data_IF_594300768466
#
_entry.id   IF_594300768466
#
_cell.length_a   1.000
_cell.length_b   1.000
_cell.length_c   1.000
_cell.angle_alpha   90.00
_cell.angle_beta   90.00
_cell.angle_gamma   90.00
#
_symmetry.space_group_name_H-M   'P 1'
#
loop_
_entity.id
_entity.type
_entity.pdbx_description
1 polymer ?
#
# COMPACT_ATOMS: atom_id res chain seq x y z
N UNK A 1 -13.11 4.78 -7.03
CA UNK A 1 -11.68 4.29 -7.94
C UNK A 1 -11.31 2.74 -8.01
N UNK A 2 -10.86 2.17 -6.74
CA UNK A 2 -11.15 0.61 -7.05
C UNK A 2 -11.84 -0.14 -7.71
N UNK A 3 -13.42 -0.03 -7.10
CA UNK A 3 -13.86 -0.74 -7.48
C UNK A 3 -14.26 -0.44 -9.33
N UNK A 4 -14.27 0.84 -9.45
CA UNK A 4 -14.12 1.06 -10.92
C UNK A 4 -13.40 0.32 -11.58
N UNK A 5 -12.08 0.42 -10.74
CA UNK A 5 -10.54 -0.36 -11.36
C UNK A 5 -10.62 -1.87 -11.81
N UNK A 6 -11.52 -2.54 -10.81
CA UNK A 6 -11.56 -4.01 -10.94
C UNK A 6 -13.12 -4.48 -11.51
N UNK A 7 -13.88 -3.85 -12.18
CA UNK A 7 -14.56 -4.18 -12.90
C UNK A 7 -16.45 -4.47 -11.88
N UNK A 8 -15.78 -4.04 -10.80
CA UNK A 8 -16.65 -4.63 -9.91
C UNK A 8 -17.92 -3.55 -9.24
N UNK A 9 -18.58 -3.24 -10.45
CA UNK A 9 -19.65 -1.81 -10.60
C UNK A 9 -20.79 -2.44 -9.64
N UNK A 10 -20.49 -1.63 -8.48
CA UNK A 10 -21.77 -2.21 -7.45
C UNK A 10 -22.50 -1.08 -7.95
N UNK A 11 -24.16 -1.10 -8.27
CA UNK A 11 -25.11 0.21 -8.89
C UNK A 11 -25.81 0.70 -7.70
N UNK A 12 -25.10 0.41 -6.23
CA UNK A 12 -25.24 1.25 -5.22
C UNK A 12 -24.12 2.38 -4.72
N UNK A 13 -23.07 2.10 -5.60
CA UNK A 13 -21.86 2.91 -6.01
C UNK A 13 -22.53 3.78 -6.94
N UNK A 14 -23.31 3.68 -7.55
CA UNK A 14 -23.21 4.95 -9.10
C UNK A 14 -24.83 5.78 -8.28
N UNK A 15 -25.37 5.16 -7.57
CA UNK A 15 -26.82 5.62 -6.82
C UNK A 15 -26.44 6.75 -5.47
N UNK A 16 -24.99 6.92 -4.96
CA UNK A 16 -24.47 7.53 -4.12
C UNK A 16 -25.18 9.21 -4.31
N UNK A 17 -25.89 9.51 -3.99
CA UNK A 17 -26.08 11.07 -4.12
C UNK A 17 -24.78 12.22 -3.20
N UNK A 18 -23.88 11.32 -2.56
CA UNK A 18 -22.84 11.96 -1.84
C UNK A 18 -21.98 12.29 -2.69
N UNK A 19 -21.62 11.50 -4.07
CA UNK A 19 -20.68 12.18 -5.30
C UNK A 19 -20.87 12.58 -6.61
N UNK A 20 -21.85 13.14 -7.38
CA UNK A 20 -22.28 12.71 -8.21
C UNK A 20 -21.55 13.22 -9.35
N UNK A 21 -20.49 13.54 -9.19
CA UNK A 21 -19.02 13.79 -10.30
C UNK A 21 -18.44 12.29 -10.46
N UNK A 22 -17.99 11.56 -9.60
CA UNK A 22 -17.78 9.83 -9.16
C UNK A 22 -18.63 9.35 -10.03
N UNK A 23 -20.12 9.43 -9.63
CA UNK A 23 -21.30 8.56 -10.66
C UNK A 23 -21.32 9.11 -11.98
N UNK A 24 -21.37 10.12 -12.45
CA UNK A 24 -20.84 10.69 -13.77
C UNK A 24 -19.84 9.95 -14.83
N UNK A 25 -18.74 9.66 -13.83
CA UNK A 25 -17.60 8.83 -14.12
C UNK A 25 -17.30 7.43 -14.28
N UNK A 26 -18.26 7.06 -13.40
CA UNK A 26 -18.47 5.47 -13.74
C UNK A 26 -19.49 5.18 -15.12
N UNK A 27 -20.66 5.76 -15.32
CA UNK A 27 -21.26 5.81 -16.28
C UNK A 27 -19.92 5.98 -17.61
N UNK A 28 -19.79 7.03 -17.83
CA UNK A 28 -19.41 7.56 -18.99
C UNK A 28 -18.13 6.39 -19.71
N UNK A 29 -17.35 5.73 -17.94
CA UNK A 29 -16.41 4.90 -18.56
C UNK A 29 -16.82 3.34 -18.85
N UNK A 30 -18.13 3.13 -18.84
CA UNK A 30 -19.35 2.03 -19.12
C UNK A 30 -19.22 1.06 -18.15
N UNK A 31 -18.74 1.52 -16.67
CA UNK A 31 -18.21 0.90 -15.60
C UNK A 31 -19.69 0.85 -14.56
N UNK A 32 -20.64 1.94 -15.05
CA UNK A 32 -22.09 1.94 -14.54
C UNK A 32 -23.22 1.83 -15.54
N UNK A 33 -24.14 1.43 -15.03
CA UNK A 33 -25.40 1.62 -16.14
C UNK A 33 -25.84 3.19 -16.17
N UNK A 34 -26.12 3.54 -17.28
CA UNK A 34 -26.21 5.14 -17.63
C UNK A 34 -27.80 5.68 -16.78
N UNK A 35 -29.28 5.28 -17.90
CA UNK A 35 -30.36 5.20 -17.25
C UNK A 35 -30.93 3.99 -17.91
N UNK A 36 -30.89 3.44 -16.80
CA UNK A 36 -32.12 1.83 -16.91
C UNK A 36 -32.06 1.71 -15.39
N UNK A 37 -33.16 0.40 -15.05
CA UNK A 37 -33.44 -0.25 -13.60
C UNK A 37 -31.72 -0.76 -13.83
N UNK A 38 -31.22 -0.87 -12.65
CA UNK A 38 -29.76 -1.63 -12.11
C UNK A 38 -30.05 -2.97 -12.29
N UNK A 39 -31.29 -3.36 -11.71
CA UNK A 39 -31.80 -4.89 -11.47
C UNK A 39 -31.84 -5.58 -13.11
N UNK A 40 -31.65 -4.85 -14.17
CA UNK A 40 -32.18 -5.35 -15.47
C UNK A 40 -31.01 -5.32 -15.79
N UNK A 41 -29.54 -4.81 -15.06
CA UNK A 41 -28.09 -4.91 -15.92
C UNK A 41 -27.96 -5.94 -14.98
N UNK A 42 -28.13 -6.31 -13.80
CA UNK A 42 -27.38 -7.10 -13.05
C UNK A 42 -28.29 -8.73 -13.41
N UNK A 43 -29.34 -8.67 -13.90
CA UNK A 43 -29.96 -9.74 -14.35
C UNK A 43 -29.19 -10.32 -15.84
N UNK A 44 -29.21 -9.63 -16.92
CA UNK A 44 -28.39 -9.53 -17.96
C UNK A 44 -26.96 -10.05 -17.86
N UNK A 45 -26.19 -9.29 -16.76
CA UNK A 45 -24.97 -9.89 -16.44
C UNK A 45 -24.88 -11.28 -15.72
N UNK A 46 -25.75 -11.92 -14.78
CA UNK A 46 -25.94 -13.05 -14.49
C UNK A 46 -26.60 -13.70 -15.71
N UNK A 47 -27.51 -13.87 -16.67
CA UNK A 47 -27.56 -14.72 -17.47
C UNK A 47 -26.63 -14.50 -18.57
N UNK A 48 -26.03 -13.90 -18.74
CA UNK A 48 -24.54 -14.31 -19.27
C UNK A 48 -23.42 -14.96 -18.91
N UNK A 49 -23.85 -15.16 -17.75
CA UNK A 49 -22.63 -16.13 -16.42
C UNK A 49 -21.16 -14.84 -16.52
N UNK A 50 -21.82 -13.64 -16.23
CA UNK A 50 -20.41 -12.72 -16.35
C UNK A 50 -20.75 -11.86 -14.79
N UNK A 51 -21.65 -12.61 -14.44
CA UNK A 51 -21.54 -11.69 -12.73
C UNK A 51 -20.93 -12.28 -11.28
N UNK A 52 -19.79 -13.47 -11.67
CA UNK A 52 -18.84 -14.22 -10.68
C UNK A 52 -18.11 -12.28 -10.21
N UNK A 53 -18.18 -12.53 -8.88
CA UNK A 53 -16.87 -12.02 -8.10
C UNK A 53 -15.37 -12.15 -8.61
N UNK A 54 -15.35 -13.69 -8.56
CA UNK A 54 -14.13 -14.20 -9.42
C UNK A 54 -14.21 -14.26 -10.79
N UNK A 55 -15.06 -14.36 -11.38
CA UNK A 55 -14.64 -13.52 -12.88
C UNK A 55 -14.35 -12.42 -13.55
N UNK A 56 -14.65 -11.61 -12.83
CA UNK A 56 -14.72 -9.98 -13.20
C UNK A 56 -13.32 -9.92 -12.00
N UNK A 57 -12.59 -10.63 -11.38
CA UNK A 57 -10.92 -10.47 -10.88
C UNK A 57 -9.94 -11.43 -11.40
N UNK A 58 -9.75 -10.90 -12.40
CA UNK A 58 -8.16 -11.76 -12.66
C UNK A 58 -6.82 -10.41 -12.94
N UNK A 59 -5.81 -10.79 -13.37
CA UNK A 59 -4.38 -9.97 -13.22
C UNK A 59 -4.87 -8.68 -14.05
N UNK A 60 -5.22 -8.72 -15.22
CA UNK A 60 -5.53 -7.42 -15.85
C UNK A 60 -6.45 -6.25 -14.90
N UNK A 61 -7.41 -6.95 -14.50
CA UNK A 61 -8.16 -5.84 -13.16
C UNK A 61 -7.96 -5.57 -12.23
N UNK A 62 -6.83 -6.20 -11.84
CA UNK A 62 -6.02 -5.64 -10.18
C UNK A 62 -4.63 -4.80 -11.01
N UNK A 63 -4.33 -5.56 -12.12
CA UNK A 63 -3.23 -4.09 -12.25
C UNK A 63 -3.65 -3.05 -12.77
N UNK A 64 -4.73 -2.55 -13.35
CA UNK A 64 -6.00 -1.80 -13.39
C UNK A 64 -6.14 -1.04 -11.82
N UNK A 65 -6.54 -2.06 -10.81
CA UNK A 65 -7.02 -1.57 -9.76
C UNK A 65 -5.75 -0.65 -9.12
N UNK A 66 -4.15 -1.39 -9.06
CA UNK A 66 -3.44 -1.07 -8.71
C UNK A 66 -2.79 0.44 -9.17
N UNK A 67 -2.72 0.40 -10.59
CA UNK A 67 -2.22 1.83 -11.13
C UNK A 67 -3.62 2.98 -10.77
N UNK A 68 -4.35 2.69 -11.16
CA UNK A 68 -5.59 3.75 -10.86
C UNK A 68 -5.20 3.84 -9.16
N UNK A 69 -5.25 3.21 -8.05
CA UNK A 69 -5.24 3.28 -6.89
C UNK A 69 -4.58 4.50 -6.20
N UNK A 70 -3.03 3.59 -6.83
CA UNK A 70 -2.07 4.49 -6.55
C UNK A 70 -1.78 6.11 -7.31
N UNK A 71 -1.98 5.98 -8.29
CA UNK A 71 -2.44 6.94 -9.36
C UNK A 71 -3.48 8.09 -8.23
N UNK A 72 -4.77 7.47 -7.84
CA UNK A 72 -5.47 8.43 -7.14
C UNK A 72 -4.77 8.65 -5.83
N UNK A 73 -3.31 8.40 -5.30
CA UNK A 73 -3.04 8.92 -3.57
C UNK A 73 -3.22 7.51 -3.43
N UNK A 74 -3.67 6.08 -3.54
CA UNK A 74 -3.35 5.46 -2.63
C UNK A 74 -2.09 4.99 -2.55
N UNK A 75 -1.58 4.50 -0.92
CA UNK A 75 -0.66 4.55 -0.47
C UNK A 75 -0.04 3.13 -0.12
N UNK A 76 1.17 2.43 0.53
CA UNK A 76 1.39 0.70 0.60
C UNK A 76 -0.12 -0.28 0.63
N UNK A 77 -0.82 0.46 1.76
CA UNK A 77 -2.33 -0.19 2.19
C UNK A 77 -2.90 -1.03 0.93
N UNK A 78 -3.03 -0.30 -0.27
CA UNK A 78 -3.39 -0.68 -1.11
C UNK A 78 -3.13 -1.84 -1.40
N UNK A 79 -1.91 -2.12 -1.70
CA UNK A 79 -1.11 -3.71 -1.87
C UNK A 79 -1.43 -4.48 -1.27
N UNK A 80 -1.83 -4.40 0.57
CA UNK A 80 -2.20 -5.43 1.41
C UNK A 80 -3.59 -5.55 0.76
N UNK A 81 -4.28 -4.64 0.51
CA UNK A 81 -5.88 -5.24 -0.02
C UNK A 81 -6.08 -5.79 -0.77
N UNK A 82 -5.34 -5.41 -2.20
CA UNK A 82 -5.12 -6.02 -3.52
C UNK A 82 -5.12 -7.03 -3.30
N UNK A 83 -3.54 -7.62 -2.63
CA UNK A 83 -3.24 -9.07 -2.52
C UNK A 83 -4.20 -9.85 -1.62
N UNK A 84 -5.16 -9.50 -0.78
CA UNK A 84 -5.96 -10.15 -0.14
C UNK A 84 -7.24 -10.98 -0.92
N UNK A 85 -7.57 -9.26 -1.85
CA UNK A 85 -8.35 -9.59 -3.06
C UNK A 85 -8.28 -10.95 -3.83
N UNK A 86 -7.01 -10.70 -4.84
CA UNK A 86 -6.26 -11.97 -5.30
C UNK A 86 -6.38 -13.14 -4.91
N UNK A 87 -5.99 -13.20 -3.44
CA UNK A 87 -5.77 -14.80 -2.89
C UNK A 87 -7.21 -15.44 -2.74
N UNK A 88 -8.18 -14.56 -1.99
CA UNK A 88 -9.66 -15.09 -2.78
C UNK A 88 -9.93 -15.01 -3.49
N UNK A 89 -10.18 -14.30 -4.66
CA UNK A 89 -10.28 -14.57 -6.14
C UNK A 89 -9.33 -15.96 -6.86
N UNK A 90 -8.40 -16.62 -6.16
CA UNK A 90 -7.45 -17.53 -6.76
C UNK A 90 -6.59 -16.99 -7.66
N UNK A 91 -6.68 -15.69 -7.93
CA UNK A 91 -5.49 -15.43 -9.18
C UNK A 91 -4.31 -15.65 -8.41
N UNK A 92 -3.59 -16.32 -9.40
CA UNK A 92 -1.80 -16.75 -9.19
C UNK A 92 -1.12 -15.76 -9.98
N UNK A 93 0.09 -15.47 -9.10
CA UNK A 93 1.13 -14.24 -9.49
C UNK A 93 0.69 -12.52 -9.71
N UNK A 94 0.04 -12.67 -8.34
CA UNK A 94 -0.36 -11.41 -8.15
C UNK A 94 0.93 -10.33 -7.43
N UNK A 95 1.51 -11.41 -6.54
CA UNK A 95 2.92 -10.87 -5.69
C UNK A 95 4.31 -10.68 -6.45
N UNK A 96 3.86 -11.05 -7.25
CA UNK A 96 5.39 -10.95 -8.31
C UNK A 96 4.60 -9.83 -9.27
N UNK A 97 3.45 -9.86 -9.85
CA UNK A 97 2.77 -8.34 -10.38
C UNK A 97 2.88 -7.07 -9.69
N UNK A 98 2.76 -7.22 -8.40
CA UNK A 98 2.74 -5.59 -8.04
C UNK A 98 4.31 -5.32 -7.52
N UNK A 99 5.35 -6.43 -7.88
CA UNK A 99 6.57 -5.34 -7.68
C UNK A 99 7.39 -5.16 -8.95
N UNK A 100 6.51 -5.63 -9.92
CA UNK A 100 6.64 -5.07 -11.53
C UNK A 100 6.13 -3.86 -12.01
N UNK A 101 4.91 -3.30 -11.59
CA UNK A 101 4.09 -2.34 -11.87
C UNK A 101 4.66 -1.28 -11.78
N UNK A 102 5.21 -0.99 -10.70
CA UNK A 102 5.92 0.47 -10.09
C UNK A 102 4.97 1.63 -10.26
N UNK A 103 3.80 1.56 -9.72
CA UNK A 103 2.66 2.33 -10.24
C UNK A 103 2.78 3.54 -10.09
N UNK A 104 2.84 4.38 -10.36
CA UNK A 104 2.85 6.06 -10.19
C UNK A 104 1.49 6.87 -9.99
N UNK A 105 1.66 8.11 -8.89
CA UNK A 105 0.94 8.91 -8.59
C UNK A 105 0.98 10.13 -9.37
N UNK A 106 -0.46 10.32 -9.85
CA UNK A 106 -0.82 11.33 -10.46
C UNK A 106 -2.23 12.21 -9.82
N UNK A 107 -1.80 13.26 -9.52
CA UNK A 107 -2.53 14.50 -8.86
C UNK A 107 -3.65 15.47 -9.64
N UNK A 108 -4.49 15.96 -9.52
CA UNK A 108 -5.63 16.93 -9.87
C UNK A 108 -6.38 16.68 -11.05
N UNK A 109 -6.43 15.50 -11.86
CA UNK A 109 -7.22 15.69 -12.94
C UNK A 109 -8.90 15.01 -12.49
N UNK A 110 -9.44 14.63 -11.66
CA UNK A 110 -10.51 13.93 -11.32
C UNK A 110 -10.38 12.53 -11.80
N UNK A 111 -11.56 11.53 -11.84
CA UNK A 111 -11.52 9.94 -11.89
C UNK A 111 -11.34 10.17 -13.32
N UNK A 112 -12.31 10.36 -14.20
CA UNK A 112 -11.87 10.29 -15.58
C UNK A 112 -10.50 11.09 -16.14
N UNK A 113 -9.74 12.03 -16.18
CA UNK A 113 -8.75 12.73 -16.23
C UNK A 113 -7.47 11.31 -15.40
N UNK A 114 -7.37 10.94 -14.21
CA UNK A 114 -6.82 10.55 -14.31
C UNK A 114 -6.47 8.89 -14.73
N UNK A 115 -7.95 8.54 -15.13
CA UNK A 115 -7.35 7.01 -15.88
C UNK A 115 -7.13 7.22 -17.36
N UNK A 116 -7.97 8.56 -17.97
CA UNK A 116 -7.09 8.86 -19.64
C UNK A 116 -5.96 9.12 -19.34
N UNK A 117 -5.17 9.61 -18.26
CA UNK A 117 -3.66 9.72 -18.15
C UNK A 117 -2.78 8.15 -17.92
N UNK A 118 -3.59 7.52 -17.72
CA UNK A 118 -3.30 6.22 -17.19
C UNK A 118 -3.40 5.16 -18.68
N UNK A 119 -4.30 5.42 -19.59
CA UNK A 119 -4.66 4.74 -20.57
C UNK A 119 -3.77 4.04 -21.60
N UNK A 120 -2.49 4.49 -21.84
CA UNK A 120 -1.18 3.34 -22.63
C UNK A 120 -0.80 1.88 -21.56
N UNK A 121 -1.05 2.76 -19.87
CA UNK A 121 -0.44 1.47 -19.20
C UNK A 121 -1.93 0.42 -18.77
N UNK A 122 -2.94 0.86 -19.47
CA UNK A 122 -4.36 -0.04 -18.54
C UNK A 122 -4.13 -0.69 -19.47
N UNK A 123 -4.63 -2.50 -19.08
CA UNK A 123 -5.27 -3.13 -19.76
C UNK A 123 -6.70 -2.77 -20.43
N UNK A 124 -6.67 -2.89 -21.56
CA UNK A 124 -7.88 -3.31 -22.36
C UNK A 124 -9.21 -4.29 -21.72
N UNK A 125 -10.05 -3.55 -20.69
CA UNK A 125 -11.08 -5.26 -20.35
C UNK A 125 -12.13 -4.47 -20.51
N UNK A 126 -12.87 -5.64 -20.21
CA UNK A 126 -14.47 -5.30 -20.88
C UNK A 126 -15.42 -4.94 -19.77
N UNK A 127 -16.21 -3.67 -20.09
CA UNK A 127 -17.26 -3.18 -19.38
C UNK A 127 -18.54 -3.84 -19.14
N UNK A 128 -19.22 -2.58 -18.72
CA UNK A 128 -21.23 -3.14 -19.23
C UNK A 128 -21.17 -2.18 -20.53
N UNK A 129 -20.54 -1.23 -21.07
CA UNK A 129 -21.16 -0.62 -21.83
C UNK A 129 -20.05 -1.02 -23.20
N UNK A 130 -19.21 -1.64 -23.45
CA UNK A 130 -18.08 -2.40 -24.56
C UNK A 130 -16.73 -2.61 -23.23
N UNK A 131 -15.45 -1.81 -24.10
CA UNK A 131 -14.07 -1.85 -23.31
C UNK A 131 -14.09 -0.60 -22.53
N UNK A 132 -13.11 -0.82 -21.78
CA UNK A 132 -12.45 0.43 -20.87
C UNK A 132 -11.76 1.36 -21.75
N UNK A 133 -10.90 0.91 -22.53
CA UNK A 133 -10.19 2.31 -23.41
C UNK A 133 -10.67 2.91 -24.42
N UNK A 134 -12.26 2.32 -25.12
CA UNK A 134 -13.56 2.72 -25.94
C UNK A 134 -14.06 3.86 -24.83
N UNK A 135 -14.06 3.58 -23.74
CA UNK A 135 -14.61 4.29 -22.93
C UNK A 135 -14.14 5.40 -22.28
N UNK A 136 -12.61 5.64 -22.66
CA UNK A 136 -11.54 6.64 -21.74
C UNK A 136 -11.66 7.73 -22.84
N UNK A 137 -12.19 9.72 -22.24
CA UNK A 137 -11.73 10.59 -22.83
C UNK A 137 -10.66 10.70 -23.11
N UNK A 138 -9.96 11.83 -24.47
CA UNK A 138 -8.49 12.32 -24.50
C UNK A 138 -8.05 12.72 -23.25
N UNK A 139 -6.64 11.91 -22.96
CA UNK A 139 -5.61 12.20 -21.90
C UNK A 139 -5.57 13.88 -21.39
N UNK A 140 -5.46 14.40 -20.38
CA UNK A 140 -5.51 15.58 -19.90
C UNK A 140 -3.77 15.77 -20.11
N UNK A 141 -3.48 17.28 -20.10
CA UNK A 141 -1.79 17.59 -19.80
C UNK A 141 -0.83 16.42 -18.83
N UNK A 142 0.05 16.26 -18.65
CA UNK A 142 0.85 15.38 -17.59
C UNK A 142 0.97 16.34 -16.08
N UNK A 143 0.71 15.56 -15.12
CA UNK A 143 0.89 16.08 -13.82
C UNK A 143 1.62 16.63 -13.50
N UNK A 144 1.72 17.63 -12.74
CA UNK A 144 2.84 19.04 -12.46
C UNK A 144 3.62 17.74 -11.19
N UNK A 145 3.15 17.15 -10.42
CA UNK A 145 3.51 16.36 -9.43
C UNK A 145 3.62 14.63 -9.42
N UNK A 146 4.70 13.64 -9.18
CA UNK A 146 4.48 12.10 -9.30
C UNK A 146 4.90 12.09 -8.31
N UNK A 147 4.41 10.95 -7.86
CA UNK A 147 4.89 9.80 -7.06
C UNK A 147 5.09 8.61 -7.07
N UNK A 148 5.61 7.59 -6.86
CA UNK A 148 5.93 5.96 -7.26
C UNK A 148 5.75 5.45 -5.74
N UNK A 149 4.98 4.17 -5.83
CA UNK A 149 5.59 3.17 -5.19
C UNK A 149 6.83 2.41 -5.22
N UNK A 150 7.42 2.59 -4.39
CA UNK A 150 9.25 1.62 -4.88
C UNK A 150 9.13 0.30 -3.47
N UNK A 151 9.54 -0.92 -4.46
CA UNK A 151 10.06 -1.65 -3.45
C UNK A 151 11.71 -1.99 -2.71
N UNK A 152 11.93 -1.44 -1.56
CA UNK A 152 12.76 -1.62 -1.25
C UNK A 152 13.49 -2.41 -0.67
N UNK A 153 14.56 -3.07 -1.09
CA UNK A 153 15.26 -4.75 -0.78
C UNK A 153 16.67 -4.58 -0.16
N UNK A 154 16.24 -5.23 1.05
CA UNK A 154 17.65 -5.48 1.81
C UNK A 154 17.92 -7.23 1.02
N UNK A 155 19.13 -7.14 0.15
CA UNK A 155 19.90 -8.22 -0.69
C UNK A 155 20.16 -9.06 -0.04
N UNK A 156 20.78 -9.28 1.31
CA UNK A 156 21.68 -10.43 2.11
C UNK A 156 20.61 -10.80 2.88
N UNK A 157 19.54 -10.23 3.62
CA UNK A 157 18.45 -10.96 3.81
C UNK A 157 17.08 -12.06 3.35
N UNK A 158 17.11 -10.75 1.86
CA UNK A 158 15.89 -11.25 0.82
C UNK A 158 14.51 -10.49 1.72
N UNK A 159 14.65 -9.47 2.86
CA UNK A 159 13.67 -8.75 3.42
C UNK A 159 13.51 -7.29 2.26
N UNK A 160 12.09 -7.14 2.55
CA UNK A 160 11.64 -6.11 1.82
C UNK A 160 10.39 -5.21 2.20
N UNK A 161 10.27 -4.07 1.62
CA UNK A 161 9.72 -3.14 2.26
C UNK A 161 8.96 -2.38 1.05
N UNK A 162 8.01 -0.80 1.26
CA UNK A 162 7.22 -0.64 0.64
C UNK A 162 7.11 1.23 0.98
N UNK A 163 7.89 1.76 -0.07
CA UNK A 163 8.25 3.51 0.06
C UNK A 163 7.37 3.83 -0.79
N UNK A 164 6.44 4.94 -0.76
CA UNK A 164 5.79 6.22 -1.45
C UNK A 164 6.42 7.22 -1.43
N UNK A 165 7.28 7.29 -2.94
CA UNK A 165 8.65 8.41 -3.79
C UNK A 165 8.05 9.36 -3.86
N UNK A 166 8.22 10.58 -3.24
CA UNK A 166 7.79 11.75 -4.25
C UNK A 166 8.95 12.29 -5.66
N UNK A 167 8.97 12.93 -6.10
CA UNK A 167 9.87 13.03 -7.31
C UNK A 167 11.04 14.04 -6.70
N UNK A 168 12.28 13.80 -6.44
CA UNK A 168 13.21 14.31 -6.27
C UNK A 168 13.73 13.53 -5.26
N UNK A 169 13.03 12.43 -4.44
CA UNK A 169 13.88 12.27 -3.12
C UNK A 169 14.51 10.63 -3.82
N UNK A 170 15.67 10.94 -3.70
CA UNK A 170 16.79 9.23 -3.83
C UNK A 170 17.98 8.65 -2.97
N UNK A 171 18.29 9.43 -2.42
CA UNK A 171 18.66 8.92 -1.10
C UNK A 171 18.19 9.15 0.79
N UNK A 172 18.16 7.92 1.54
CA UNK A 172 17.94 8.69 2.47
C UNK A 172 19.20 7.79 3.26
N UNK A 173 20.13 8.45 4.30
CA UNK A 173 20.95 8.28 5.45
C UNK A 173 20.88 8.47 6.67
N UNK A 174 20.83 7.54 7.26
CA UNK A 174 20.82 8.13 9.35
C UNK A 174 21.34 7.11 10.17
N UNK A 175 21.10 7.66 11.38
CA UNK A 175 21.32 6.93 12.59
C UNK A 175 19.91 6.04 12.38
N UNK A 176 20.20 4.81 13.50
CA UNK A 176 18.55 4.54 14.00
C UNK A 176 18.24 5.31 15.20
N UNK A 177 16.70 5.46 15.31
CA UNK A 177 16.17 4.92 16.90
C UNK A 177 15.09 4.31 16.69
N UNK A 178 15.10 3.14 17.22
CA UNK A 178 14.66 1.88 17.95
C UNK A 178 13.54 1.81 18.65
N UNK A 179 11.85 1.93 18.42
CA UNK A 179 11.17 1.50 19.09
C UNK A 179 9.84 0.73 18.58
N UNK A 180 10.19 -0.18 20.05
CA UNK A 180 9.23 -1.47 19.63
C UNK A 180 7.15 -1.43 19.75
N UNK A 181 7.11 -0.24 19.51
CA UNK A 181 5.60 0.56 19.27
C UNK A 181 5.45 2.00 19.31
N UNK A 182 3.97 2.28 18.47
CA UNK A 182 3.79 3.42 18.42
C UNK A 182 4.09 4.51 19.36
N UNK A 183 3.28 4.03 20.66
CA UNK A 183 3.41 4.97 21.87
C UNK A 183 4.72 5.28 22.07
N UNK A 184 5.50 4.44 22.46
CA UNK A 184 7.07 4.49 22.31
C UNK A 184 8.01 5.44 21.76
N UNK A 185 7.89 5.25 20.24
CA UNK A 185 7.80 6.24 19.10
C UNK A 185 7.37 7.78 19.28
N UNK A 186 6.10 7.76 19.38
CA UNK A 186 5.82 9.30 20.42
C UNK A 186 6.28 9.99 21.28
N UNK A 187 6.60 8.86 22.13
CA UNK A 187 6.87 9.34 23.31
C UNK A 187 8.36 9.86 22.77
N UNK A 188 9.38 9.19 22.28
CA UNK A 188 10.42 9.33 21.93
C UNK A 188 10.41 11.05 20.67
N UNK A 189 9.64 11.18 20.12
CA UNK A 189 9.67 12.21 19.09
C UNK A 189 9.84 13.56 20.52
N UNK A 190 8.32 13.27 21.30
CA UNK A 190 8.40 14.67 22.41
C UNK A 190 9.63 14.23 23.53
N UNK A 191 10.74 13.43 23.58
CA UNK A 191 11.31 13.61 24.13
C UNK A 191 13.03 14.11 23.55
N UNK A 192 12.56 13.88 22.08
CA UNK A 192 14.08 15.09 21.53
C UNK A 192 14.71 14.40 20.56
N UNK A 193 14.32 12.72 20.68
CA UNK A 193 15.27 11.32 20.12
C UNK A 193 14.80 11.35 18.37
N UNK A 194 14.15 12.11 17.88
CA UNK A 194 13.96 12.27 16.57
C UNK A 194 14.56 14.06 16.19
N UNK A 195 14.88 14.19 15.09
CA UNK A 195 15.99 15.14 14.18
C UNK A 195 16.57 14.98 12.87
N UNK A 196 17.40 16.06 12.50
CA UNK A 196 18.33 15.62 11.46
C UNK A 196 19.42 14.50 11.58
N UNK A 197 19.78 13.65 10.44
CA UNK A 197 20.26 12.33 10.51
C UNK A 197 20.03 11.20 11.29
N UNK A 198 18.70 11.32 11.87
CA UNK A 198 17.71 10.62 12.21
C UNK A 198 16.82 9.68 11.09
N UNK A 199 16.64 8.08 11.45
CA UNK A 199 15.93 7.51 11.03
C UNK A 199 15.07 6.67 12.07
N UNK A 200 13.75 6.75 12.30
CA UNK A 200 12.82 6.15 13.49
C UNK A 200 12.25 4.73 12.80
N UNK A 201 13.11 3.77 13.59
CA UNK A 201 12.25 2.39 13.06
C UNK A 201 11.44 2.34 14.19
N UNK A 202 10.31 1.75 13.86
CA UNK A 202 9.30 1.24 14.68
C UNK A 202 8.78 -0.08 14.41
N UNK A 203 9.27 -0.90 15.17
CA UNK A 203 8.96 -2.28 14.56
C UNK A 203 8.08 -3.12 15.24
N UNK A 204 7.43 -4.30 15.28
CA UNK A 204 6.37 -4.96 16.05
C UNK A 204 4.90 -4.37 15.77
N UNK A 205 4.37 -3.55 14.32
CA UNK A 205 3.27 -3.53 13.87
C UNK A 205 3.02 -3.98 12.67
N UNK A 206 3.22 -4.82 12.16
CA UNK A 206 2.98 -6.03 11.24
C UNK A 206 1.63 -7.09 12.10
N UNK A 207 1.29 -7.34 10.64
CA UNK A 207 0.04 -8.29 11.13
C UNK A 207 0.15 -9.61 12.16
N UNK A 208 1.40 -9.87 11.91
CA UNK A 208 2.21 -11.55 12.76
C UNK A 208 2.68 -10.56 14.14
N UNK A 209 2.25 -11.29 15.03
CA UNK A 209 2.38 -10.75 16.22
C UNK A 209 1.75 -9.77 16.95
N UNK A 210 0.83 -9.04 16.06
CA UNK A 210 0.09 -8.36 16.82
C UNK A 210 -1.37 -8.45 16.43
N UNK A 211 -2.40 -7.71 16.60
CA UNK A 211 -4.02 -7.96 16.51
C UNK A 211 -4.01 -7.42 15.20
N UNK A 212 -3.19 -7.23 14.29
CA UNK A 212 -3.43 -7.07 12.77
C UNK A 212 -2.25 -5.85 12.56
N UNK A 213 -2.27 -5.36 11.01
CA UNK A 213 -1.58 -4.46 10.82
C UNK A 213 -2.23 -3.35 11.00
N UNK A 214 -1.19 -2.54 11.97
CA UNK A 214 -1.26 -1.03 12.63
C UNK A 214 -0.90 0.15 11.66
N UNK A 215 -1.55 1.10 11.87
CA UNK A 215 -1.47 2.44 11.32
C UNK A 215 -0.92 2.98 11.86
N UNK A 216 0.50 3.76 11.79
CA UNK A 216 1.44 4.68 12.66
C UNK A 216 0.83 6.27 12.81
N UNK A 217 -1.00 6.38 13.07
CA UNK A 217 -1.41 8.10 13.08
C UNK A 217 -1.26 8.99 13.77
N UNK A 218 -0.46 8.19 14.99
CA UNK A 218 -0.37 8.67 16.06
C UNK A 218 1.14 9.46 15.94
N UNK A 219 1.80 8.80 15.82
CA UNK A 219 3.04 9.26 15.40
C UNK A 219 3.10 10.19 14.03
N UNK A 220 2.84 9.95 13.01
CA UNK A 220 2.52 10.81 12.03
C UNK A 220 2.34 12.46 12.17
N UNK A 221 1.19 12.30 13.32
CA UNK A 221 0.27 13.48 13.91
C UNK A 221 1.57 13.98 14.72
N UNK A 222 2.45 13.72 15.77
CA UNK A 222 3.70 13.69 16.93
C UNK A 222 4.72 14.40 15.78
N UNK A 223 4.95 14.15 15.05
CA UNK A 223 5.85 14.72 14.29
C UNK A 223 5.87 15.68 13.11
N UNK A 224 4.08 16.25 12.93
CA UNK A 224 3.68 17.38 12.18
C UNK A 224 3.86 18.21 13.37
N UNK A 225 3.11 17.91 14.56
CA UNK A 225 2.94 19.14 15.83
C UNK A 225 4.65 19.57 16.21
N UNK A 226 5.42 18.82 15.92
CA UNK A 226 6.65 19.14 16.26
C UNK A 226 7.58 19.49 15.05
N UNK A 227 6.59 19.52 13.63
CA UNK A 227 7.39 20.07 12.43
C UNK A 227 9.00 19.46 12.32
N UNK A 228 8.72 17.95 12.67
CA UNK A 228 9.89 17.64 12.31
C UNK A 228 9.36 16.32 10.56
N UNK A 229 10.36 16.06 9.92
CA UNK A 229 10.57 15.53 8.78
C UNK A 229 11.28 14.60 8.23
N UNK A 230 11.28 13.13 9.63
CA UNK A 230 12.43 12.44 9.53
C UNK A 230 12.16 11.22 8.96
N UNK A 231 12.40 10.90 8.26
CA UNK A 231 12.28 8.62 7.56
C UNK A 231 11.68 8.02 8.90
N UNK A 232 11.15 7.31 8.39
CA UNK A 232 10.03 6.30 9.33
C UNK A 232 10.57 4.91 8.91
N UNK A 233 11.19 4.26 9.26
CA UNK A 233 11.00 2.43 8.91
C UNK A 233 10.02 2.11 9.47
N UNK A 234 9.31 0.76 9.12
CA UNK A 234 8.29 0.21 10.35
C UNK A 234 7.53 -1.03 9.11
N UNK A 235 7.12 -2.28 9.78
CA UNK A 235 6.56 -3.19 9.67
C UNK A 235 4.86 -2.76 9.39
N UNK A 236 4.72 -1.81 9.82
CA UNK A 236 3.45 -1.27 9.73
C UNK A 236 3.22 -0.55 8.63
N UNK A 237 1.73 0.51 8.67
CA UNK A 237 1.91 1.58 8.04
C UNK A 237 1.60 2.47 8.09
N UNK A 238 2.41 3.50 7.28
CA UNK A 238 2.36 4.96 7.19
C UNK A 238 1.04 5.04 7.30
N UNK A 239 0.78 6.80 8.33
CA UNK A 239 -0.05 7.50 7.89
C UNK A 239 -0.87 8.03 6.87
N UNK A 240 -2.17 8.52 6.57
CA UNK A 240 -2.79 8.05 5.42
C UNK A 240 -1.86 9.98 4.67
N UNK A 241 -2.46 11.10 5.99
CA UNK A 241 -1.78 12.34 5.55
C UNK A 241 -0.30 12.01 5.99
N UNK A 242 1.18 11.55 5.89
CA UNK A 242 1.79 11.23 6.07
C UNK A 242 3.03 12.69 5.20
N UNK A 243 3.38 13.31 5.92
CA UNK A 243 4.82 14.09 5.60
C UNK A 243 6.23 13.02 5.74
N UNK A 244 6.86 13.80 4.93
CA UNK A 244 7.85 13.21 5.19
C UNK A 244 8.30 11.84 4.24
N UNK A 245 9.30 10.86 4.59
CA UNK A 245 9.53 9.58 4.16
C UNK A 245 9.07 8.55 4.71
N UNK A 246 8.34 7.42 4.62
CA UNK A 246 7.76 6.49 5.14
C UNK A 246 8.14 5.15 4.33
N UNK A 247 8.92 4.33 5.15
CA UNK A 247 9.22 2.76 4.68
C UNK A 247 8.52 1.98 5.23
N UNK A 248 7.57 1.41 4.97
CA UNK A 248 6.52 0.87 5.55
C UNK A 248 6.20 -0.80 4.62
N UNK A 249 5.49 -1.80 5.99
CA UNK A 249 5.44 -3.39 5.10
C UNK A 249 6.78 -3.45 5.17
N UNK A 250 7.58 -3.71 6.30
CA UNK A 250 8.76 -4.41 6.32
C UNK A 250 8.13 -5.61 6.69
N UNK A 251 8.83 -6.69 5.64
CA UNK A 251 8.89 -7.92 5.90
C UNK A 251 10.07 -9.04 5.38
N UNK A 252 10.34 -10.08 5.78
CA UNK A 252 9.68 -10.49 7.41
C UNK A 252 9.35 -9.17 8.41
N UNK A 253 8.27 -9.37 9.33
CA UNK A 253 7.68 -8.46 10.35
C UNK A 253 9.07 -8.54 11.02
N UNK A 254 9.06 -8.22 12.59
CA UNK A 254 10.11 -7.84 13.72
C UNK A 254 9.86 -9.43 14.40
N UNK A 255 8.17 -9.77 14.61
CA UNK A 255 8.14 -10.47 15.29
C UNK A 255 8.62 -12.46 14.79
N UNK A 256 9.68 -12.19 13.75
CA UNK A 256 9.63 -13.39 12.64
C UNK A 256 11.23 -13.39 13.28
N UNK A 257 11.89 -12.08 14.16
CA UNK A 257 13.30 -12.44 13.77
C UNK A 257 13.90 -12.00 12.33
N UNK A 258 12.64 -11.02 12.09
CA UNK A 258 13.63 -10.24 10.80
C UNK A 258 15.20 -9.13 11.17
N UNK A 259 15.48 -8.94 9.78
CA UNK A 259 16.09 -7.78 10.02
C UNK A 259 16.07 -6.03 10.52
N UNK A 260 14.65 -6.41 10.92
CA UNK A 260 14.33 -4.79 11.39
C UNK A 260 14.26 -5.23 12.74
N UNK A 261 14.06 -6.56 13.45
CA UNK A 261 14.26 -6.54 14.73
C UNK A 261 15.64 -6.99 15.30
N UNK A 262 16.61 -6.86 14.45
CA UNK A 262 18.33 -7.29 15.04
C UNK A 262 18.66 -5.49 14.77
N UNK A 263 18.15 -4.96 14.66
CA UNK A 263 18.87 -3.08 14.72
C UNK A 263 18.24 -2.61 16.11
N UNK A 264 19.76 -1.57 16.36
CA UNK A 264 20.03 -1.10 17.63
C UNK A 264 19.82 0.42 17.25
N UNK A 265 19.56 1.21 18.30
CA UNK A 265 20.13 2.32 18.53
C UNK A 265 21.53 2.91 18.04
N UNK A 266 21.54 3.64 17.07
CA UNK A 266 22.76 4.37 16.94
C UNK A 266 23.52 3.27 15.62
N UNK A 267 22.81 2.58 14.81
CA UNK A 267 22.90 1.90 13.63
C UNK A 267 22.86 2.59 12.79
N UNK A 268 23.85 2.30 11.48
CA UNK A 268 23.16 3.12 10.48
C UNK A 268 22.33 2.67 9.02
N UNK A 269 21.60 3.35 8.56
CA UNK A 269 21.09 2.45 7.76
C UNK A 269 21.23 4.03 6.39
N UNK A 270 21.14 3.19 5.12
CA UNK A 270 21.44 3.43 3.81
C UNK A 270 20.51 3.42 2.79
N UNK A 271 19.48 4.42 2.27
CA UNK A 271 18.27 3.67 1.49
C UNK A 271 18.21 4.25 0.12
N UNK A 272 18.63 3.76 -0.75
CA UNK A 272 18.53 3.89 -2.33
C UNK A 272 16.96 4.09 -2.74
N UNK A 273 16.81 5.37 -3.02
CA UNK A 273 15.03 5.20 -3.71
C UNK A 273 14.94 4.98 -4.80
N UNK A 274 16.16 5.25 -5.47
CA UNK A 274 16.35 5.29 -6.86
C UNK A 274 16.34 3.41 -7.12
N UNK A 275 17.19 2.81 -7.08
CA UNK A 275 17.43 1.19 -7.17
C UNK A 275 16.52 0.49 -6.54
N UNK A 276 15.93 0.71 -5.01
CA UNK A 276 15.12 0.05 -4.52
C UNK A 276 16.06 -0.81 -3.01
N UNK A 277 17.08 -0.05 -2.74
CA UNK A 277 18.06 -0.93 -1.97
C UNK A 277 18.31 -0.51 -0.44
N UNK A 278 18.28 -1.22 0.20
CA UNK A 278 18.52 -0.95 1.70
C UNK A 278 19.84 -1.40 2.29
N UNK A 279 20.71 -0.83 2.87
CA UNK A 279 22.08 -1.43 3.43
C UNK A 279 22.15 -0.89 4.77
N UNK A 280 22.33 -1.80 6.05
CA UNK A 280 22.90 -1.66 6.80
C UNK A 280 24.45 -1.01 7.11
N UNK A 281 25.24 0.05 8.00
CA UNK A 281 26.27 0.12 8.06
C UNK A 281 27.04 -0.68 9.09
N UNK A 282 26.60 -1.79 9.53
CA UNK A 282 26.55 -3.10 10.32
C UNK A 282 27.98 -4.17 9.40
N UNK A 283 28.89 -4.57 10.31
CA UNK A 283 29.56 -5.97 9.48
C UNK A 283 28.21 -6.84 9.78
N UNK A 284 28.79 -8.00 8.44
CA UNK A 284 27.87 -9.23 8.34
C UNK A 284 27.88 -10.12 9.24
N UNK A 285 29.02 -10.44 9.78
CA UNK A 285 28.95 -10.89 11.20
C UNK A 285 28.56 -10.69 12.51
N UNK A 286 29.13 -9.28 12.86
CA UNK A 286 28.24 -8.39 14.21
C UNK A 286 26.66 -8.94 13.84
N UNK A 287 25.75 -8.85 12.61
CA UNK A 287 24.49 -8.78 12.34
C UNK A 287 24.18 -9.52 12.49
N UNK A 288 24.66 -10.41 11.81
CA UNK A 288 24.50 -12.57 12.52
C UNK A 288 24.35 -12.93 13.58
N UNK A 289 25.27 -12.13 14.76
CA UNK A 289 25.42 -12.73 15.70
C UNK A 289 24.25 -12.07 16.79
N UNK A 290 23.74 -11.08 16.62
CA UNK A 290 22.87 -10.38 17.27
C UNK A 290 21.13 -10.91 17.48
N UNK A 291 21.04 -11.30 18.51
CA UNK A 291 19.66 -11.52 19.11
C UNK A 291 18.39 -10.75 18.61
N UNK A 292 17.21 -11.30 18.22
CA UNK A 292 16.33 -10.44 17.91
C UNK A 292 15.74 -9.77 18.96
N UNK A 293 15.25 -8.11 18.63
CA UNK A 293 14.37 -7.78 19.90
C UNK A 293 13.43 -8.47 20.10
N UNK A 294 12.56 -8.76 21.33
CA UNK A 294 11.55 -9.31 21.73
C UNK A 294 10.42 -7.50 21.47
N UNK A 295 9.30 -8.05 21.07
CA UNK A 295 8.51 -6.89 21.39
C UNK A 295 7.16 -7.25 22.03
N UNK A 296 6.79 -6.40 22.40
CA UNK A 296 5.49 -6.98 23.24
C UNK A 296 4.41 -7.45 22.19
N UNK A 297 3.56 -8.74 22.87
CA UNK A 297 2.90 -9.45 22.17
C UNK A 297 1.44 -8.43 22.27
N UNK A 298 0.79 -7.67 21.66
CA UNK A 298 -0.37 -6.80 21.66
C UNK A 298 -1.41 -7.63 21.44
N UNK A 299 -1.86 -9.51 21.60
CA UNK A 299 -2.98 -10.16 21.38
C UNK A 299 -3.14 -10.24 22.90
N UNK A 300 -4.06 -9.22 23.15
CA UNK A 300 -4.87 -9.16 24.81
C UNK A 300 -6.19 -10.36 24.62
N UNK A 301 -6.93 -10.83 23.36
CA UNK A 301 -7.70 -11.48 23.00
C UNK A 301 -7.01 -12.94 22.51
N UNK A 302 -8.51 -14.16 22.81
CA UNK A 302 -7.80 -15.55 22.35
C UNK A 302 -7.93 -15.27 20.93
N UNK A 303 -8.75 -14.63 20.12
CA UNK A 303 -8.73 -14.28 18.69
C UNK A 303 -7.52 -13.58 18.19
N UNK A 304 -7.18 -12.96 18.29
CA UNK A 304 -5.91 -11.89 18.49
C UNK A 304 -4.89 -12.82 18.40
N UNK A 305 -4.87 -13.25 19.34
CA UNK A 305 -3.31 -14.40 19.57
C UNK A 305 -3.32 -15.36 18.71
N UNK A 306 -4.91 -15.57 18.37
CA UNK A 306 -4.86 -16.86 17.12
C UNK A 306 -4.60 -16.01 15.83
N UNK A 307 -4.86 -14.76 15.54
CA UNK A 307 -4.66 -14.32 14.25
C UNK A 307 -2.91 -14.08 14.39
N UNK A 308 -2.12 -13.36 15.12
CA UNK A 308 -0.79 -12.81 15.24
C UNK A 308 -0.11 -14.09 14.64
N UNK A 309 -0.56 -15.16 15.22
CA UNK A 309 0.02 -16.49 15.00
C UNK A 309 0.11 -17.37 13.23
N UNK A 310 -1.34 -16.98 12.72
CA UNK A 310 -1.78 -17.89 11.52
C UNK A 310 -2.06 -16.51 10.27
N UNK A 311 -2.03 -14.88 10.61
CA UNK A 311 -1.64 -14.28 10.11
C UNK A 311 -0.32 -14.15 8.89
N UNK A 312 -0.69 -14.26 7.69
CA UNK A 312 0.23 -14.11 6.39
C UNK A 312 0.87 -12.76 6.82
N UNK A 313 2.20 -12.16 5.61
CA UNK A 313 2.85 -11.69 5.55
C UNK A 313 2.18 -9.87 5.54
N UNK A 314 1.77 -9.14 5.48
CA UNK A 314 0.86 -8.20 5.00
C UNK A 314 1.50 -8.04 3.52
N UNK A 315 2.10 -8.17 2.60
CA UNK A 315 2.41 -8.00 1.49
C UNK A 315 1.60 -9.50 0.60
N UNK A 316 1.17 -10.27 1.57
CA UNK A 316 0.51 -11.19 1.08
C UNK A 316 -0.98 -11.45 1.68
N UNK A 317 -1.60 -10.21 2.12
CA UNK A 317 -2.55 -9.46 2.20
C UNK A 317 -3.51 -9.90 3.23
N UNK A 318 -2.61 -9.50 4.54
CA UNK A 318 -2.55 -10.09 5.74
C UNK A 318 -3.87 -10.74 6.30
N UNK A 319 -4.27 -11.93 5.53
CA UNK A 319 -5.32 -12.76 5.58
C UNK A 319 -5.25 -14.13 6.41
N UNK A 320 -5.38 -15.38 5.98
CA UNK A 320 -5.21 -16.83 6.56
C UNK A 320 -4.61 -17.26 5.25
N UNK A 321 -4.34 -18.52 5.14
CA UNK A 321 -4.04 -19.66 4.31
C UNK A 321 -5.70 -20.29 4.02
#
# INVERSE_FOLDING_TARGET
MLVAALRLNLPTVCTSPANPSFSAALVALGLAPGVGEPADVVVSLAERGRLHARGLTDNFSLANALRSGVAAGGGPELLVHLAAVAREARVAGFDQMIRVLAPEWLRDHGVLGLLSSLGDTLHDVPTVTGNLKENLPPAPPPPCEHARLVFIRARASGAEAVCRVRQGATQIAGECRVFGSEEGAVSGVRGGKAGNGVILVVAGCGPRGGPGLLRLDDLGRSLREAGLQVPVLTDGLAPQDAGGTWISLFTPEAKEGSVISLLRDGDTLRIDLTEGRIRTGIGAREFESREPIEFPARADTVYAARYSRAALPALDGAGFD
#
